data_IF_249242914541
#
_entry.id   IF_249242914541
#
_cell.length_a   1.000
_cell.length_b   1.000
_cell.length_c   1.000
_cell.angle_alpha   90.00
_cell.angle_beta   90.00
_cell.angle_gamma   90.00
#
_symmetry.space_group_name_H-M   'P 1'
#
loop_
_entity.id
_entity.type
_entity.pdbx_description
1 polymer ?
#
# COMPACT_ATOMS: atom_id res chain seq x y z
N UNK A 1 4.47 -7.32 27.07
CA UNK A 1 3.90 -6.88 28.29
C UNK A 1 2.35 -6.65 26.84
N UNK A 2 2.49 -6.69 25.35
CA UNK A 2 1.63 -6.52 24.45
C UNK A 2 0.73 -7.05 24.35
N UNK A 3 1.08 -8.70 24.77
CA UNK A 3 0.20 -10.24 24.25
C UNK A 3 -1.01 -9.74 25.32
N UNK A 4 -1.02 -9.39 26.40
CA UNK A 4 -2.37 -9.09 26.80
C UNK A 4 -3.51 -8.28 26.71
N UNK A 5 -2.92 -7.54 25.94
CA UNK A 5 -3.95 -5.81 25.30
C UNK A 5 -4.58 -7.03 24.32
N UNK A 6 -4.37 -7.81 23.56
CA UNK A 6 -4.68 -8.30 22.24
C UNK A 6 -5.37 -10.08 22.76
N UNK A 7 -5.07 -10.13 23.82
CA UNK A 7 -5.69 -11.76 23.81
C UNK A 7 -7.10 -11.34 24.23
N UNK A 8 -7.82 -12.50 23.36
CA UNK A 8 -9.35 -12.78 23.21
C UNK A 8 -10.13 -11.45 23.27
N UNK A 9 -9.68 -10.12 22.27
CA UNK A 9 -10.23 -8.89 22.32
C UNK A 9 -11.50 -9.17 21.88
N UNK A 10 -12.61 -8.73 23.09
CA UNK A 10 -14.04 -8.85 22.45
C UNK A 10 -14.86 -7.30 21.83
N UNK A 11 -15.87 -7.18 21.31
CA UNK A 11 -16.31 -6.20 20.67
C UNK A 11 -17.54 -5.54 21.24
N UNK A 12 -18.31 -4.60 21.21
CA UNK A 12 -19.62 -3.87 21.58
C UNK A 12 -20.06 -3.14 20.48
N UNK A 13 -21.12 -3.87 20.29
CA UNK A 13 -21.90 -2.50 19.37
C UNK A 13 -22.67 -1.89 19.72
N UNK A 14 -22.96 -0.72 20.15
CA UNK A 14 -24.37 -0.04 20.52
C UNK A 14 -25.49 0.73 19.07
N UNK A 15 -26.20 0.53 19.50
CA UNK A 15 -27.27 0.54 18.35
C UNK A 15 -28.70 1.41 18.97
N UNK A 16 -29.01 2.78 18.62
CA UNK A 16 -29.79 3.25 19.17
C UNK A 16 -29.91 3.42 21.14
N UNK A 17 -28.74 3.37 21.48
CA UNK A 17 -28.01 3.35 22.55
C UNK A 17 -28.48 2.02 23.94
N UNK A 18 -28.80 0.95 22.79
CA UNK A 18 -28.78 0.22 23.20
C UNK A 18 -27.22 -0.91 23.04
N UNK A 19 -26.93 -1.21 23.98
CA UNK A 19 -25.50 -2.24 24.23
C UNK A 19 -25.88 -3.56 23.66
N UNK A 20 -25.70 -3.82 22.39
CA UNK A 20 -25.75 -5.49 21.78
C UNK A 20 -24.75 -6.39 22.81
N UNK A 21 -24.73 -7.51 22.84
CA UNK A 21 -23.99 -9.12 22.74
C UNK A 21 -22.79 -8.72 22.46
N UNK A 22 -21.18 -8.87 23.64
CA UNK A 22 -20.32 -9.05 23.20
C UNK A 22 -19.77 -10.05 22.45
N UNK A 23 -19.36 -10.03 21.26
CA UNK A 23 -18.24 -10.96 19.97
C UNK A 23 -17.14 -11.28 20.08
N UNK A 24 -16.33 -11.68 20.16
CA UNK A 24 -14.29 -11.84 19.96
C UNK A 24 -14.34 -11.00 18.74
N UNK A 25 -13.38 -10.37 18.46
CA UNK A 25 -12.78 -9.18 17.18
C UNK A 25 -12.14 -10.92 16.95
N UNK A 26 -12.00 -11.49 15.89
CA UNK A 26 -10.85 -12.56 15.01
C UNK A 26 -9.57 -11.65 14.30
N UNK A 27 -9.80 -10.31 14.09
CA UNK A 27 -8.80 -9.25 13.36
C UNK A 27 -8.70 -8.50 13.63
N UNK A 28 -7.44 -7.64 13.35
CA UNK A 28 -7.95 -6.22 13.60
C UNK A 28 -7.09 -5.71 14.56
N UNK A 29 -7.11 -4.61 14.94
CA UNK A 29 -6.11 -3.62 16.30
C UNK A 29 -7.69 -2.78 16.38
N UNK A 30 -7.18 -2.28 17.98
CA UNK A 30 -8.01 -1.51 18.99
C UNK A 30 -8.40 -0.20 18.46
N UNK A 31 -9.13 0.09 18.44
CA UNK A 31 -9.64 1.69 17.93
C UNK A 31 -9.50 2.47 19.01
N UNK A 32 -8.74 3.59 18.76
CA UNK A 32 -8.36 5.10 19.56
C UNK A 32 -7.25 3.95 20.87
N UNK A 33 -6.59 3.10 20.42
CA UNK A 33 -5.32 2.08 21.25
C UNK A 33 -4.16 2.91 20.97
N UNK A 34 -3.32 3.43 21.74
CA UNK A 34 -2.23 4.45 21.17
C UNK A 34 -0.86 3.36 20.67
N UNK A 35 -1.32 2.15 21.32
CA UNK A 35 -0.54 1.51 20.83
C UNK A 35 -0.90 0.29 19.63
N UNK A 36 -1.99 0.74 18.83
CA UNK A 36 -2.12 0.24 18.19
C UNK A 36 -1.91 0.67 16.37
N UNK A 37 -0.97 1.73 16.19
CA UNK A 37 -0.69 1.95 15.31
C UNK A 37 0.71 1.72 15.45
N UNK A 38 1.68 1.79 16.07
CA UNK A 38 3.20 1.12 16.34
C UNK A 38 3.63 -0.16 15.84
N UNK A 39 2.42 -1.46 16.24
CA UNK A 39 2.72 -2.77 15.81
C UNK A 39 2.74 -2.70 14.21
N UNK A 40 1.22 -2.18 13.50
CA UNK A 40 0.96 -1.63 12.25
C UNK A 40 1.71 -1.38 11.41
N UNK A 41 2.84 -0.52 12.17
CA UNK A 41 4.02 0.85 11.39
C UNK A 41 5.44 -0.64 11.40
N UNK A 42 5.50 -0.66 12.04
CA UNK A 42 6.52 -2.03 12.46
C UNK A 42 6.42 -2.85 11.62
N UNK A 43 5.48 -3.79 11.29
CA UNK A 43 4.73 -4.84 10.17
C UNK A 43 5.00 -4.12 8.67
N UNK A 44 4.61 -2.77 8.46
CA UNK A 44 4.64 -2.36 7.24
C UNK A 44 6.44 -1.58 6.81
N UNK A 45 6.74 -1.50 7.82
CA UNK A 45 8.05 -0.96 7.64
C UNK A 45 9.12 -1.75 6.88
N UNK A 46 8.74 -3.68 7.78
CA UNK A 46 9.44 -4.69 7.27
C UNK A 46 9.61 -4.68 5.72
N UNK A 47 7.69 -4.60 5.03
CA UNK A 47 7.60 -4.59 3.80
C UNK A 47 8.70 -3.43 2.87
N UNK A 48 8.46 -2.06 3.79
CA UNK A 48 9.21 -0.96 2.74
C UNK A 48 10.70 -1.09 2.84
N UNK A 49 11.67 -2.22 3.79
CA UNK A 49 13.10 -2.44 3.68
C UNK A 49 12.88 -2.97 2.84
N UNK A 50 12.10 -4.03 2.03
CA UNK A 50 12.22 -5.32 1.21
C UNK A 50 12.38 -4.78 0.09
N UNK A 51 10.97 -3.52 -0.08
CA UNK A 51 11.25 -2.76 -1.27
C UNK A 51 12.35 -1.59 -1.87
N UNK A 52 12.96 -1.02 -0.50
CA UNK A 52 14.09 -0.68 -0.67
C UNK A 52 15.85 -1.48 -0.94
N UNK A 53 15.81 -2.18 -0.66
CA UNK A 53 17.01 -3.25 -0.79
C UNK A 53 16.70 -4.07 -1.75
N UNK A 54 15.59 -4.18 -2.50
CA UNK A 54 15.49 -5.19 -3.63
C UNK A 54 15.96 -4.74 -4.89
N UNK A 55 16.93 -5.15 -5.22
CA UNK A 55 17.54 -4.31 -6.48
C UNK A 55 17.15 -4.28 -8.59
N UNK A 56 16.23 -4.94 -8.29
CA UNK A 56 15.04 -5.31 -9.49
C UNK A 56 13.90 -4.43 -9.41
N UNK A 57 13.68 -3.38 -8.34
CA UNK A 57 13.03 -2.81 -8.45
C UNK A 57 13.57 -1.36 -8.64
N UNK A 58 13.40 -0.47 -9.74
CA UNK A 58 14.24 0.91 -9.72
C UNK A 58 13.45 1.87 -9.58
N UNK A 59 13.65 2.69 -8.20
CA UNK A 59 13.13 4.16 -7.90
C UNK A 59 13.18 4.98 -9.09
N UNK A 60 12.77 5.97 -9.10
CA UNK A 60 12.53 6.94 -9.90
C UNK A 60 14.01 8.18 -9.35
N UNK A 61 15.17 8.94 -9.83
CA UNK A 61 15.98 9.33 -9.61
C UNK A 61 15.55 10.96 -9.18
N UNK A 62 15.72 11.70 -8.16
CA UNK A 62 14.93 13.21 -7.87
C UNK A 62 16.83 13.36 -6.43
N UNK A 63 18.03 13.43 -7.21
CA UNK A 63 19.49 13.90 -6.02
C UNK A 63 19.94 12.66 -6.34
N UNK A 64 18.85 11.59 -5.17
CA UNK A 64 19.18 9.79 -4.39
C UNK A 64 17.80 9.11 -5.40
N UNK A 65 17.82 7.92 -5.22
CA UNK A 65 16.94 7.02 -5.96
C UNK A 65 16.14 6.98 -4.87
N UNK A 66 14.51 7.09 -5.09
CA UNK A 66 13.62 7.33 -4.23
C UNK A 66 12.57 5.80 -4.61
N UNK A 67 12.46 5.15 -3.91
CA UNK A 67 11.47 3.94 -4.27
C UNK A 67 10.50 3.87 -3.96
N UNK A 68 10.03 4.81 -2.49
CA UNK A 68 9.05 4.57 -2.05
C UNK A 68 8.78 5.76 -0.77
N UNK A 69 7.81 5.82 -0.51
CA UNK A 69 7.45 6.93 0.67
C UNK A 69 6.11 6.72 1.68
N UNK A 70 6.27 6.48 2.77
CA UNK A 70 4.95 6.16 4.04
C UNK A 70 4.54 7.21 4.60
N UNK A 71 3.44 7.18 4.49
CA UNK A 71 2.86 8.34 5.43
C UNK A 71 1.06 7.18 6.14
N UNK A 72 1.32 7.47 7.30
CA UNK A 72 0.31 6.26 7.69
C UNK A 72 0.44 4.80 7.52
N UNK A 73 -0.91 4.99 7.18
CA UNK A 73 -1.35 3.62 6.43
C UNK A 73 -1.25 2.84 4.97
N UNK A 74 -0.67 4.72 4.56
CA UNK A 74 -0.34 4.87 2.97
C UNK A 74 0.83 4.52 2.47
N UNK A 75 1.28 3.71 1.54
CA UNK A 75 2.20 3.93 0.91
C UNK A 75 2.48 4.24 -0.67
N UNK A 76 3.36 5.22 -1.18
CA UNK A 76 3.46 5.52 -2.30
C UNK A 76 4.23 4.67 -3.13
N UNK A 77 4.59 4.26 -3.99
CA UNK A 77 5.95 3.56 -4.98
C UNK A 77 5.82 4.34 -6.03
N UNK A 78 7.15 4.50 -6.50
CA UNK A 78 8.04 5.34 -7.30
C UNK A 78 9.01 4.20 -8.13
N UNK A 79 7.98 3.84 -9.09
CA UNK A 79 8.82 2.84 -10.15
C UNK A 79 9.42 3.11 -11.69
N UNK A 80 10.34 2.86 -11.74
CA UNK A 80 11.30 3.25 -13.10
C UNK A 80 11.19 1.30 -13.58
N UNK A 81 11.19 1.41 -14.84
CA UNK A 81 11.16 -0.13 -15.45
C UNK A 81 10.23 -0.70 -15.27
N UNK A 82 8.92 -0.18 -15.61
CA UNK A 82 7.68 -1.16 -15.36
C UNK A 82 7.43 -2.28 -15.08
N UNK A 83 7.74 -3.06 -16.30
CA UNK A 83 7.96 -4.43 -16.19
C UNK A 83 8.18 -5.04 -15.16
N UNK A 84 9.66 -4.75 -15.27
CA UNK A 84 10.42 -6.00 -13.98
C UNK A 84 10.20 -5.81 -13.06
N UNK A 85 10.05 -3.98 -12.50
CA UNK A 85 9.90 -3.73 -11.21
C UNK A 85 8.42 -4.10 -10.92
N UNK A 86 8.00 -3.80 -11.39
CA UNK A 86 6.43 -3.94 -10.94
C UNK A 86 6.13 -5.92 -10.69
N UNK A 87 6.45 -6.68 -11.73
CA UNK A 87 6.59 -8.16 -11.51
C UNK A 87 7.42 -8.73 -9.80
N UNK A 88 8.27 -7.70 -9.63
CA UNK A 88 8.73 -8.46 -8.54
C UNK A 88 8.43 -7.57 -7.16
N UNK A 89 7.94 -6.46 -7.40
CA UNK A 89 7.44 -5.97 -6.31
C UNK A 89 5.78 -6.89 -6.24
N UNK A 90 5.04 -6.99 -6.45
CA UNK A 90 4.19 -8.24 -7.04
C UNK A 90 4.33 -9.50 -5.87
N UNK A 91 5.61 -9.63 -6.47
CA UNK A 91 6.16 -11.41 -5.30
C UNK A 91 5.97 -10.66 -4.28
N UNK A 92 6.99 -9.61 -3.89
CA UNK A 92 7.19 -9.08 -2.37
C UNK A 92 6.37 -8.95 -1.74
N UNK A 93 5.21 -8.39 -2.52
CA UNK A 93 3.71 -8.74 -1.63
C UNK A 93 3.04 -9.44 -1.27
N UNK A 94 2.80 -10.32 -2.31
CA UNK A 94 2.51 -11.58 -1.99
C UNK A 94 3.00 -12.48 -1.30
N UNK A 95 4.35 -12.34 -0.90
CA UNK A 95 5.54 -13.20 0.35
C UNK A 95 4.75 -12.62 1.21
N UNK A 96 5.02 -11.20 1.94
CA UNK A 96 4.86 -10.93 2.49
C UNK A 96 3.37 -10.46 3.60
N UNK A 97 2.18 -10.60 2.46
CA UNK A 97 0.75 -11.03 2.63
C UNK A 97 1.04 -12.36 3.11
N UNK A 98 1.46 -13.45 3.19
CA UNK A 98 1.68 -15.24 3.24
C UNK A 98 2.21 -14.94 4.79
N UNK A 99 3.29 -13.92 5.33
CA UNK A 99 3.96 -14.38 6.04
C UNK A 99 3.11 -12.86 7.47
N UNK A 100 2.62 -11.87 6.96
CA UNK A 100 2.04 -10.88 7.89
C UNK A 100 0.85 -11.50 8.33
N UNK A 101 -0.12 -12.01 7.00
CA UNK A 101 -1.72 -11.87 7.20
C UNK A 101 -2.28 -10.95 6.74
N UNK A 102 -1.25 -9.80 6.18
CA UNK A 102 -1.99 -8.56 5.70
C UNK A 102 -2.31 -8.58 3.91
N UNK A 103 -3.19 -8.10 3.69
CA UNK A 103 -3.54 -7.84 2.08
C UNK A 103 -3.87 -6.44 1.88
N UNK A 104 -3.19 -6.05 0.68
CA UNK A 104 -3.34 -5.22 -0.02
C UNK A 104 -4.62 -4.99 -0.35
N UNK A 105 -5.30 -4.23 -0.44
CA UNK A 105 -6.67 -3.39 -0.66
C UNK A 105 -6.30 -2.99 -2.45
N UNK A 106 -6.72 -3.95 -3.08
CA UNK A 106 -6.42 -3.45 -4.47
C UNK A 106 -7.48 -2.60 -5.13
N UNK A 107 -8.71 -2.47 -4.03
CA UNK A 107 -9.96 -1.64 -5.02
C UNK A 107 -9.69 0.26 -4.54
N UNK A 108 -8.93 0.47 -2.97
CA UNK A 108 -8.55 1.32 -2.83
C UNK A 108 -7.07 1.70 -3.40
N UNK A 109 -6.35 0.71 -4.05
CA UNK A 109 -5.04 0.92 -4.56
C UNK A 109 -4.78 1.44 -6.05
N UNK A 110 -4.31 2.63 -6.29
CA UNK A 110 -4.48 3.35 -7.44
C UNK A 110 -3.25 3.18 -8.53
N UNK A 111 -3.26 2.45 -9.25
CA UNK A 111 -1.36 3.30 -10.11
C UNK A 111 -1.65 4.43 -11.47
N UNK A 112 -0.59 5.50 -11.43
CA UNK A 112 -0.60 6.10 -12.70
C UNK A 112 0.76 5.68 -13.71
N UNK A 113 0.26 5.18 -14.11
CA UNK A 113 1.18 4.50 -15.77
C UNK A 113 2.03 5.86 -16.02
N UNK A 114 2.84 6.14 -16.40
CA UNK A 114 3.80 7.51 -17.06
C UNK A 114 4.91 6.69 -18.22
N UNK A 115 4.29 6.09 -19.49
CA UNK A 115 4.52 5.94 -20.08
C UNK A 115 4.24 6.05 -21.90
N UNK A 116 5.46 6.58 -22.85
CA UNK A 116 4.70 6.74 -24.06
C UNK A 116 4.57 5.48 -24.81
N UNK A 117 4.47 4.64 -24.49
CA UNK A 117 4.25 3.37 -24.97
C UNK A 117 3.04 2.44 -25.12
N UNK A 118 2.24 2.83 -25.74
CA UNK A 118 0.92 2.30 -25.60
C UNK A 118 0.76 0.62 -25.46
N UNK A 119 2.21 0.03 -26.23
CA UNK A 119 1.96 -1.50 -25.97
C UNK A 119 2.34 -1.66 -24.60
N UNK A 120 3.61 -1.38 -23.70
CA UNK A 120 4.03 -1.30 -22.97
C UNK A 120 2.77 -0.79 -21.13
N UNK A 121 1.80 -0.13 -22.29
CA UNK A 121 1.07 0.44 -20.93
C UNK A 121 -0.30 -0.44 -21.02
N UNK A 122 -0.62 -1.45 -22.21
CA UNK A 122 -1.25 -2.52 -21.76
C UNK A 122 -0.35 -4.17 -21.24
N UNK A 123 0.44 -4.21 -21.53
CA UNK A 123 0.87 -5.64 -20.97
C UNK A 123 0.95 -4.66 -18.98
N UNK A 124 1.34 -3.61 -18.81
CA UNK A 124 1.47 -3.42 -17.12
C UNK A 124 -0.36 -3.68 -16.81
N UNK A 125 -0.96 -2.76 -17.51
CA UNK A 125 -2.90 -2.80 -17.22
C UNK A 125 -3.22 -4.90 -16.75
N UNK A 126 -2.46 -5.06 -17.99
CA UNK A 126 -2.96 -6.65 -17.39
C UNK A 126 -2.34 -7.58 -16.51
N UNK A 127 -1.41 -7.42 -15.94
CA UNK A 127 -0.19 -7.53 -15.08
C UNK A 127 -0.97 -7.23 -13.61
N UNK A 128 -1.24 -5.77 -13.38
CA UNK A 128 -1.38 -5.05 -12.10
C UNK A 128 -2.83 -5.61 -11.23
N UNK A 129 -3.05 -5.82 -10.20
CA UNK A 129 -4.53 -5.32 -9.88
C UNK A 129 -4.86 -4.57 -9.77
N UNK A 130 -4.18 -3.53 -9.50
CA UNK A 130 -4.95 -2.11 -9.25
C UNK A 130 -5.41 -1.23 -10.63
N UNK A 131 -6.17 -0.58 -9.77
CA UNK A 131 -7.10 0.37 -10.36
C UNK A 131 -6.33 1.60 -10.98
N UNK A 132 -6.48 1.43 -12.25
CA UNK A 132 -5.13 2.51 -13.25
C UNK A 132 -6.11 3.77 -13.13
N UNK A 133 -5.49 5.16 -13.04
CA UNK A 133 -5.74 6.27 -12.96
C UNK A 133 -5.67 7.08 -13.99
N UNK A 134 -6.20 7.77 -15.10
CA UNK A 134 -6.07 8.09 -16.79
C UNK A 134 -5.42 9.22 -16.53
N UNK A 135 -5.81 10.35 -15.33
CA UNK A 135 -4.68 11.60 -15.64
C UNK A 135 -4.34 12.04 -14.10
N UNK A 136 -4.82 11.61 -13.46
CA UNK A 136 -4.89 12.65 -11.70
C UNK A 136 -4.88 11.69 -11.05
N UNK A 137 -4.06 11.44 -9.97
CA UNK A 137 -3.98 11.45 -8.44
C UNK A 137 -4.07 11.91 -7.30
N UNK A 138 -4.95 12.01 -6.46
CA UNK A 138 -4.89 13.20 -5.44
C UNK A 138 -4.48 12.42 -4.09
N UNK A 139 -3.38 12.52 -3.09
CA UNK A 139 -3.15 12.10 -2.22
C UNK A 139 -2.65 13.20 -1.36
N UNK A 140 -2.86 13.21 -0.03
CA UNK A 140 -2.66 14.48 1.04
C UNK A 140 -2.51 15.95 0.87
N UNK A 141 -3.78 16.17 -0.40
CA UNK A 141 -3.61 17.77 -0.74
C UNK A 141 -2.52 17.76 -1.97
N UNK A 142 -1.76 16.47 -2.07
CA UNK A 142 -0.92 16.88 -3.34
C UNK A 142 -1.38 16.39 -4.61
N UNK A 143 -1.77 16.49 -6.05
CA UNK A 143 -2.00 16.63 -6.81
C UNK A 143 -0.70 15.71 -8.51
N UNK A 144 -0.94 14.44 -8.34
CA UNK A 144 0.15 13.97 -9.02
C UNK A 144 -0.93 13.84 -10.66
N UNK A 145 -0.18 14.47 -11.51
CA UNK A 145 -0.45 14.95 -13.17
C UNK A 145 0.20 13.54 -13.88
N UNK A 146 -0.64 12.94 -14.83
CA UNK A 146 0.00 12.69 -16.00
C UNK A 146 1.15 13.63 -16.79
N UNK A 147 2.29 14.33 -16.91
CA UNK A 147 2.25 15.10 -17.88
C UNK A 147 2.21 14.19 -19.47
N UNK A 148 1.79 14.61 -20.14
CA UNK A 148 2.05 14.69 -21.69
C UNK A 148 3.23 15.83 -22.07
N UNK A 149 4.57 15.01 -22.52
CA UNK A 149 4.86 15.50 -22.67
C UNK A 149 4.63 16.12 -24.16
N UNK A 150 3.86 17.62 -24.68
CA UNK A 150 3.98 17.87 -25.59
C UNK A 150 5.58 18.48 -26.36
N UNK A 151 6.37 17.62 -27.43
CA UNK A 151 7.00 18.13 -28.38
C UNK A 151 6.56 19.61 -29.29
N UNK A 152 6.89 20.36 -28.97
CA UNK A 152 7.09 21.37 -29.76
C UNK A 152 7.91 21.83 -30.59
#
# INVERSE_FOLDING_TARGET
MIKPIYDKPTVNIILNDEKLKAFPLKSGTRQWCLLSPLPFNMILEVLATAIREEKEIKGIQIRKEVKLSLFAYDMILYIENQKVSTRKLLELINEYSKVSGYKINTQKSLALLYTNNEKTEREIKETIPFTIAMKIIKYLEYTYLKKQKTYI
#
